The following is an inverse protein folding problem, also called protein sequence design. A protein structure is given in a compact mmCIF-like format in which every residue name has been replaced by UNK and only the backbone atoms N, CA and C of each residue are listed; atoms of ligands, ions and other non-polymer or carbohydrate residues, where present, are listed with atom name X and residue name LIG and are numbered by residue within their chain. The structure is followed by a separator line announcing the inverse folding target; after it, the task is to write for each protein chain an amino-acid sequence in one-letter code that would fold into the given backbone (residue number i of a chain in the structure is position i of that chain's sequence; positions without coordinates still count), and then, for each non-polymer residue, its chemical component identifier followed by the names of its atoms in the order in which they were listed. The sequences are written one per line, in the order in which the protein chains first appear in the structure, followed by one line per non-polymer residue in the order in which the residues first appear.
data_IF_192521476786
#
_entry.id   IF_192521476786
#
_cell.length_a   1.000
_cell.length_b   1.000
_cell.length_c   1.000
_cell.angle_alpha   90.00
_cell.angle_beta   90.00
_cell.angle_gamma   90.00
#
_symmetry.space_group_name_H-M   'P 1'
#
loop_
_entity.id
_entity.type
_entity.pdbx_description
1 polymer ?
#
# COMPACT_ATOMS: atom_id res chain seq x y z
N UNK A 1 7.29 28.62 -39.98
CA UNK A 1 7.40 27.05 -39.52
C UNK A 1 8.27 26.95 -37.74
N UNK A 2 7.34 26.92 -37.27
CA UNK A 2 7.65 26.62 -35.61
C UNK A 2 6.57 26.18 -34.79
N UNK A 3 7.09 24.52 -34.93
CA UNK A 3 5.81 23.42 -34.02
C UNK A 3 6.37 23.94 -32.60
N UNK A 4 5.66 24.66 -32.09
CA UNK A 4 6.04 24.26 -30.21
C UNK A 4 5.74 22.59 -29.73
N UNK A 5 6.21 22.07 -29.72
CA UNK A 5 6.30 20.78 -29.00
C UNK A 5 5.73 20.67 -27.67
N UNK A 6 4.33 19.94 -27.66
CA UNK A 6 3.17 19.87 -26.83
C UNK A 6 4.43 18.99 -25.29
N UNK A 7 4.63 20.40 -24.61
CA UNK A 7 5.13 19.51 -22.80
C UNK A 7 4.93 18.08 -22.82
N UNK A 8 5.74 17.50 -22.63
CA UNK A 8 5.34 16.14 -21.90
C UNK A 8 4.32 16.11 -21.17
N UNK A 9 3.14 16.52 -21.02
CA UNK A 9 2.35 15.65 -19.74
C UNK A 9 2.79 14.54 -19.22
N UNK A 10 4.11 14.39 -18.18
CA UNK A 10 4.08 13.75 -17.23
C UNK A 10 2.37 13.78 -16.61
N UNK A 11 1.43 12.30 -17.13
CA UNK A 11 0.67 12.54 -16.59
C UNK A 11 1.01 11.42 -14.98
N UNK A 12 1.43 12.52 -13.99
CA UNK A 12 1.66 11.70 -12.72
C UNK A 12 0.61 10.87 -12.61
N UNK A 13 0.94 9.57 -12.92
CA UNK A 13 0.01 9.11 -12.23
C UNK A 13 -0.12 9.05 -11.19
N UNK A 14 -1.29 8.89 -10.36
CA UNK A 14 -0.95 8.81 -8.72
C UNK A 14 -1.77 8.13 -8.48
N UNK A 15 -0.46 7.41 -8.36
CA UNK A 15 -0.25 6.02 -7.41
C UNK A 15 -0.55 6.23 -6.09
N UNK A 16 -1.49 5.82 -5.75
CA UNK A 16 -1.73 5.13 -4.04
C UNK A 16 -1.67 4.21 -3.56
N UNK A 17 -0.81 4.03 -2.54
CA UNK A 17 -0.53 2.34 -2.36
C UNK A 17 -1.44 2.34 -0.51
N UNK A 18 -1.91 1.84 -0.74
CA UNK A 18 -2.50 1.19 0.59
C UNK A 18 -2.90 0.02 0.91
N UNK A 19 -2.95 -0.37 2.65
CA UNK A 19 -2.53 -1.98 2.61
C UNK A 19 -4.23 -1.81 3.23
N UNK A 20 -4.42 -3.65 3.24
CA UNK A 20 -6.13 -3.36 3.48
C UNK A 20 -6.09 -4.95 4.32
N UNK A 21 -5.85 -4.86 5.64
CA UNK A 21 -6.24 -5.37 6.57
C UNK A 21 -7.97 -5.89 6.97
N UNK A 22 -7.87 -7.09 6.54
CA UNK A 22 -8.79 -8.24 6.77
C UNK A 22 -8.92 -8.83 8.10
N UNK A 23 -9.87 -8.36 8.64
CA UNK A 23 -10.29 -8.77 9.65
C UNK A 23 -11.38 -9.51 9.60
N UNK A 24 -11.87 -10.49 11.01
CA UNK A 24 -12.89 -11.51 11.38
C UNK A 24 -14.37 -10.68 11.02
N UNK A 25 -14.39 -9.58 11.73
CA UNK A 25 -15.52 -8.57 11.77
C UNK A 25 -15.59 -7.10 11.12
N UNK A 26 -14.35 -6.84 10.46
CA UNK A 26 -14.00 -5.84 9.69
C UNK A 26 -12.66 -5.61 9.10
N UNK A 27 -12.82 -4.96 7.96
CA UNK A 27 -11.72 -4.33 7.48
C UNK A 27 -11.13 -3.20 7.92
N UNK A 28 -9.55 -3.24 7.81
CA UNK A 28 -8.59 -2.22 8.21
C UNK A 28 -8.15 -1.35 7.20
N UNK A 29 -8.41 -0.37 6.54
CA UNK A 29 -7.13 0.49 5.25
C UNK A 29 -6.17 1.31 5.90
N UNK A 30 -4.91 0.98 5.46
CA UNK A 30 -4.13 2.15 6.08
C UNK A 30 -3.97 2.67 4.39
N UNK A 31 -3.72 4.20 4.83
CA UNK A 31 -2.81 4.79 3.56
C UNK A 31 -1.64 4.76 4.03
N UNK A 32 -0.80 4.31 2.77
CA UNK A 32 0.58 3.99 2.83
C UNK A 32 1.04 5.54 1.63
N UNK A 33 1.66 6.18 2.39
CA UNK A 33 2.57 7.23 1.70
C UNK A 33 3.42 7.00 0.77
N UNK A 34 3.61 7.30 -0.42
CA UNK A 34 4.66 6.80 -1.91
C UNK A 34 5.79 6.89 -1.14
N UNK A 35 6.62 8.06 -0.28
CA UNK A 35 7.70 8.68 0.14
C UNK A 35 8.23 6.74 1.02
N UNK A 36 7.60 5.99 1.39
CA UNK A 36 7.38 4.93 2.22
C UNK A 36 7.88 3.58 1.49
N UNK A 37 7.30 3.96 0.16
CA UNK A 37 7.46 2.47 -0.98
C UNK A 37 8.81 2.57 -1.72
N UNK A 38 9.51 1.51 -1.54
CA UNK A 38 10.66 2.04 -2.21
C UNK A 38 10.51 0.31 -2.50
N UNK A 39 11.63 0.14 -3.70
CA UNK A 39 11.92 -0.97 -4.44
C UNK A 39 13.08 -2.06 -3.31
N UNK A 40 12.13 -3.39 -3.38
CA UNK A 40 12.99 -4.13 -2.43
C UNK A 40 14.52 -4.40 -3.21
N UNK A 41 15.22 -5.38 -2.89
CA UNK A 41 16.66 -5.83 -3.24
C UNK A 41 16.06 -6.92 -4.78
N UNK A 42 15.10 -6.98 -4.69
CA UNK A 42 14.02 -7.90 -5.83
C UNK A 42 13.55 -7.20 -6.80
N UNK A 43 13.62 -5.45 -6.93
CA UNK A 43 13.38 -4.75 -8.09
C UNK A 43 11.43 -5.14 -7.32
N UNK A 44 10.78 -5.72 -6.34
CA UNK A 44 9.59 -5.33 -5.94
C UNK A 44 9.04 -4.16 -5.28
N UNK A 45 7.61 -3.71 -5.65
CA UNK A 45 7.68 -2.60 -4.43
C UNK A 45 7.27 -3.28 -3.06
N UNK A 46 8.06 -2.71 -2.17
CA UNK A 46 7.99 -3.39 -0.89
C UNK A 46 7.77 -1.82 0.30
N UNK A 47 6.95 -1.93 1.29
CA UNK A 47 7.02 -1.31 2.34
C UNK A 47 6.70 -1.66 3.50
N UNK A 48 7.62 -1.38 4.67
CA UNK A 48 7.32 -1.98 5.89
C UNK A 48 6.29 -1.49 6.45
N UNK A 49 5.38 -2.47 6.53
CA UNK A 49 4.02 -2.35 7.41
C UNK A 49 3.77 -1.78 8.75
N UNK A 50 5.38 -1.62 9.52
CA UNK A 50 5.74 -0.83 10.67
C UNK A 50 5.97 0.21 10.26
N UNK A 51 6.13 1.13 9.59
CA UNK A 51 6.21 2.44 8.58
C UNK A 51 4.57 2.86 8.59
N UNK A 52 4.18 2.19 8.13
CA UNK A 52 2.77 2.60 7.53
C UNK A 52 1.70 2.46 9.09
N UNK A 53 2.29 1.52 9.75
CA UNK A 53 0.85 1.78 10.99
C UNK A 53 1.61 2.95 11.89
N UNK A 54 2.26 3.14 12.00
CA UNK A 54 3.51 4.10 13.07
C UNK A 54 2.92 5.40 12.26
N UNK A 55 2.79 5.42 10.92
CA UNK A 55 2.47 6.63 10.30
C UNK A 55 0.34 6.75 10.23
N UNK A 56 0.07 5.69 10.67
CA UNK A 56 -1.86 5.96 10.84
C UNK A 56 -1.91 5.88 12.40
N UNK A 57 -0.91 6.27 13.40
CA UNK A 57 -1.02 5.59 14.67
C UNK A 57 -1.54 4.77 15.32
N UNK A 58 -1.15 3.14 14.28
CA UNK A 58 -1.16 2.44 14.40
C UNK A 58 -0.18 1.34 14.55
N UNK A 59 0.27 -0.15 15.69
CA UNK A 59 0.49 -0.62 15.67
C UNK A 59 0.99 -2.39 15.50
N UNK A 60 1.71 -2.94 15.42
CA UNK A 60 1.42 -4.51 14.75
C UNK A 60 0.15 -5.08 16.17
N UNK A 61 0.16 -4.35 17.22
CA UNK A 61 -0.84 -4.64 18.11
C UNK A 61 -1.60 -4.47 17.71
N UNK A 62 -2.03 -3.77 17.47
CA UNK A 62 -3.33 -3.12 16.81
C UNK A 62 -4.10 -4.22 15.79
N UNK A 63 -3.04 -4.78 15.26
CA UNK A 63 -3.54 -5.68 14.35
C UNK A 63 -3.62 -7.23 14.63
N UNK A 64 -3.18 -7.00 15.71
CA UNK A 64 -3.22 -8.91 16.43
C UNK A 64 -4.95 -8.36 16.97
N UNK A 65 -4.91 -7.07 18.19
CA UNK A 65 -6.17 -6.58 18.60
C UNK A 65 -7.55 -6.77 17.87
N UNK A 66 -7.38 -6.40 16.44
CA UNK A 66 -8.12 -6.71 15.30
C UNK A 66 -8.48 -8.04 14.88
N UNK A 67 -7.78 -9.02 15.36
CA UNK A 67 -7.58 -10.23 14.59
C UNK A 67 -7.74 -10.16 13.22
N UNK A 68 -6.95 -9.57 12.64
CA UNK A 68 -6.53 -9.38 11.52
C UNK A 68 -5.89 -10.89 10.83
N UNK A 69 -6.92 -11.18 9.64
CA UNK A 69 -6.25 -12.83 9.23
C UNK A 69 -5.62 -12.48 7.94
N UNK A 70 -5.71 -11.24 7.17
CA UNK A 70 -4.48 -11.40 5.91
C UNK A 70 -4.40 -9.66 5.67
N UNK A 71 -3.70 -9.50 5.27
CA UNK A 71 -2.94 -8.12 5.01
C UNK A 71 -2.63 -8.06 3.81
N UNK A 72 -3.29 -7.61 2.97
CA UNK A 72 -3.25 -6.78 1.01
C UNK A 72 -2.34 -5.69 1.01
N UNK A 73 -1.47 -5.65 0.43
CA UNK A 73 -0.79 -4.61 0.04
C UNK A 73 -1.12 -4.37 -1.36
N UNK A 74 -1.89 -3.04 -1.69
CA UNK A 74 -2.22 -2.82 -3.31
C UNK A 74 -1.79 -1.95 -3.26
N UNK A 75 -1.54 -1.18 -4.64
CA UNK A 75 -1.39 -0.26 -5.42
C UNK A 75 -2.76 0.11 -6.29
N UNK A 76 -2.66 1.38 -5.99
CA UNK A 76 -4.02 2.05 -6.82
C UNK A 76 -3.39 3.02 -8.44
N UNK A 77 -3.57 2.83 -9.14
CA UNK A 77 -2.97 3.47 -10.50
C UNK A 77 -4.24 3.99 -11.22
N UNK A 78 -4.40 5.04 -11.49
CA UNK A 78 -5.36 5.67 -12.40
C UNK A 78 -6.73 4.74 -12.78
N UNK A 79 -6.88 4.60 -11.22
CA UNK A 79 -8.54 3.90 -10.88
C UNK A 79 -8.71 2.24 -10.96
N UNK A 80 -7.33 1.92 -10.87
CA UNK A 80 -7.02 0.27 -10.95
C UNK A 80 -6.66 -0.14 -9.77
N UNK A 81 -6.97 -1.06 -9.06
CA UNK A 81 -6.39 -1.29 -8.08
C UNK A 81 -5.69 -2.40 -8.36
N UNK A 82 -4.17 -2.63 -8.08
CA UNK A 82 -3.26 -4.03 -8.32
C UNK A 82 -2.91 -4.60 -6.83
N UNK A 83 -3.22 -5.62 -6.46
CA UNK A 83 -2.61 -6.45 -5.90
C UNK A 83 -1.34 -6.43 -5.79
N UNK A 84 -0.29 -5.80 -5.05
CA UNK A 84 1.39 -5.94 -4.88
C UNK A 84 1.73 -7.40 -4.42
N UNK A 85 1.33 -7.58 -2.64
CA UNK A 85 1.57 -8.62 -1.83
C UNK A 85 0.28 -8.81 -0.77
N UNK A 86 -0.13 -9.75 -0.74
CA UNK A 86 -0.59 -10.31 0.40
C UNK A 86 -0.20 -11.32 1.20
N UNK A 87 -0.29 -10.87 2.52
CA UNK A 87 0.50 -11.51 3.64
C UNK A 87 -0.82 -12.44 4.53
N UNK A 88 -0.78 -13.41 4.33
CA UNK A 88 -2.30 -14.32 5.30
C UNK A 88 -1.36 -14.11 6.89
N UNK A 89 -2.04 -13.21 7.82
CA UNK A 89 -1.59 -13.55 9.33
C UNK A 89 -2.48 -14.58 9.54
N UNK A 90 -1.89 -15.90 9.42
CA UNK A 90 -2.26 -16.99 10.38
C UNK A 90 -2.06 -16.98 11.60
N UNK A 91 -2.00 -16.31 12.83
CA UNK A 91 -2.28 -16.13 13.48
C UNK A 91 -2.48 -16.85 14.47
N UNK A 92 -2.38 -18.27 14.63
CA UNK A 92 -2.30 -19.32 15.35
C UNK A 92 -1.42 -18.99 16.32
N UNK A 93 -1.84 -17.96 17.56
CA UNK A 93 -1.22 -17.94 18.73
C UNK A 93 -1.46 -18.84 19.81
#
# INVERSE_FOLDING_TARGET
MTQKEPGQRVLAQTIQYKYIIKCKERDVELEVENRDVFYNADDEIDCPLDVVLRKNDYSFNDLMSWDAREIQFVKLVSDNIHLINSVPLNVNL
#
